data_IF_975739703414
#
_entry.id   IF_975739703414
#
_cell.length_a   1.000
_cell.length_b   1.000
_cell.length_c   1.000
_cell.angle_alpha   90.00
_cell.angle_beta   90.00
_cell.angle_gamma   90.00
#
_symmetry.space_group_name_H-M   'P 1'
#
loop_
_entity.id
_entity.type
_entity.pdbx_description
1 polymer ?
#
# COMPACT_ATOMS: atom_id res chain seq x y z
N UNK A 1 14.46 8.88 -5.60
CA UNK A 1 14.85 8.31 -6.83
C UNK A 1 14.08 6.53 -7.01
N UNK A 2 14.10 6.25 -5.72
CA UNK A 2 13.35 5.02 -5.79
C UNK A 2 11.84 4.94 -6.04
N UNK A 3 11.61 6.19 -5.08
CA UNK A 3 9.58 6.45 -4.63
C UNK A 3 9.44 7.02 -6.54
N UNK A 4 10.05 7.87 -7.01
CA UNK A 4 9.63 8.05 -8.27
C UNK A 4 9.62 6.81 -9.84
N UNK A 5 10.58 5.85 -9.29
CA UNK A 5 11.15 4.64 -10.15
C UNK A 5 9.95 3.42 -10.33
N UNK A 6 9.90 3.47 -8.65
CA UNK A 6 9.08 2.10 -8.25
C UNK A 6 7.70 2.59 -7.76
N UNK A 7 7.03 3.76 -7.46
CA UNK A 7 5.87 4.50 -6.75
C UNK A 7 5.44 3.53 -5.74
N UNK A 8 6.87 3.43 -4.54
CA UNK A 8 6.47 2.54 -3.33
C UNK A 8 7.10 4.10 -2.36
N UNK A 9 6.62 4.64 -1.51
CA UNK A 9 6.35 5.34 -0.84
C UNK A 9 8.07 5.29 0.18
N UNK A 10 8.93 6.53 0.01
CA UNK A 10 10.20 6.32 1.24
C UNK A 10 10.02 6.25 2.03
N UNK A 11 9.08 6.84 2.83
CA UNK A 11 8.73 6.61 4.18
C UNK A 11 8.45 5.18 4.42
N UNK A 12 7.76 4.63 3.34
CA UNK A 12 7.37 3.39 3.89
C UNK A 12 8.32 1.93 4.29
N UNK A 13 8.92 2.57 2.86
CA UNK A 13 10.68 1.45 3.01
C UNK A 13 11.39 1.65 3.77
N UNK A 14 11.71 3.27 4.26
CA UNK A 14 12.58 3.00 5.42
C UNK A 14 11.84 2.92 6.65
N UNK A 15 10.73 3.29 7.20
CA UNK A 15 9.91 2.67 8.36
C UNK A 15 9.65 1.07 8.33
N UNK A 16 9.99 0.31 7.47
CA UNK A 16 10.08 -1.08 7.03
C UNK A 16 11.49 -1.47 7.44
N UNK A 17 12.12 -0.48 6.87
CA UNK A 17 13.42 -1.22 7.21
C UNK A 17 14.08 -0.85 8.62
N UNK A 18 13.63 -0.37 9.41
CA UNK A 18 13.88 0.68 10.52
C UNK A 18 13.16 -0.82 11.25
N UNK A 19 12.09 -1.10 11.11
CA UNK A 19 11.58 -2.16 11.83
C UNK A 19 11.91 -3.52 12.19
N UNK A 20 12.20 -3.94 11.08
CA UNK A 20 12.31 -5.16 10.41
C UNK A 20 13.93 -5.78 10.97
N UNK A 21 14.73 -4.35 10.52
CA UNK A 21 16.04 -4.66 10.09
C UNK A 21 17.11 -3.79 11.59
N UNK A 22 16.17 -3.69 12.85
CA UNK A 22 16.30 -2.70 13.94
C UNK A 22 17.10 -1.74 13.52
N UNK A 23 16.81 -0.78 12.76
CA UNK A 23 17.15 0.43 12.58
C UNK A 23 18.69 0.07 11.55
N UNK A 24 18.52 -0.98 11.23
CA UNK A 24 19.57 -1.42 10.05
C UNK A 24 21.08 -2.22 10.69
N UNK A 25 21.30 -2.20 12.15
CA UNK A 25 22.32 -2.28 13.12
C UNK A 25 21.95 -4.28 13.74
N UNK A 26 20.92 -4.74 13.15
CA UNK A 26 20.09 -6.36 13.38
C UNK A 26 21.99 -7.02 12.95
N UNK A 27 22.26 -7.78 13.49
CA UNK A 27 22.69 -9.28 13.16
C UNK A 27 22.86 -9.12 11.60
N UNK A 28 21.79 -9.84 10.87
CA UNK A 28 21.61 -9.51 9.55
C UNK A 28 21.45 -8.48 8.32
N UNK A 29 21.25 -7.27 9.24
CA UNK A 29 21.45 -5.91 8.37
C UNK A 29 23.17 -5.91 8.25
N UNK A 30 23.59 -6.12 9.36
CA UNK A 30 25.06 -5.51 9.26
C UNK A 30 26.17 -6.73 8.37
N UNK A 31 25.49 -8.08 8.84
CA UNK A 31 26.63 -9.46 8.04
C UNK A 31 26.19 -9.62 6.91
N UNK A 32 24.90 -9.42 6.22
CA UNK A 32 24.21 -9.75 4.69
C UNK A 32 23.60 -8.67 4.25
N UNK A 33 23.45 -7.18 4.58
CA UNK A 33 22.97 -6.00 4.06
C UNK A 33 21.46 -6.29 3.92
N UNK A 34 21.05 -7.39 4.76
CA UNK A 34 19.20 -7.72 4.84
C UNK A 34 18.65 -6.84 5.81
N UNK A 35 18.35 -5.83 5.74
CA UNK A 35 17.42 -5.15 6.30
C UNK A 35 15.94 -5.11 6.61
N UNK A 36 15.44 -6.06 5.33
CA UNK A 36 14.47 -6.10 5.74
C UNK A 36 13.71 -7.42 6.47
N UNK A 37 14.86 -8.47 6.80
CA UNK A 37 14.76 -10.05 7.49
C UNK A 37 14.11 -11.03 6.77
N UNK A 38 14.41 -10.38 4.76
CA UNK A 38 13.86 -11.06 3.99
C UNK A 38 14.50 -12.81 3.99
N UNK A 39 13.57 -13.28 4.47
CA UNK A 39 13.82 -15.05 4.64
C UNK A 39 14.32 -15.51 6.16
N UNK A 40 14.53 -14.70 6.82
CA UNK A 40 14.95 -14.85 8.67
C UNK A 40 13.50 -15.73 9.19
N UNK A 41 13.99 -16.88 9.64
CA UNK A 41 13.28 -17.29 10.44
C UNK A 41 12.93 -17.88 11.67
N UNK A 42 11.97 -17.38 12.28
CA UNK A 42 12.03 -17.67 14.02
C UNK A 42 13.05 -18.74 14.59
N UNK A 43 13.06 -20.07 13.75
CA UNK A 43 13.69 -21.10 14.21
C UNK A 43 15.06 -21.30 14.18
N UNK A 44 15.46 -20.55 12.74
CA UNK A 44 16.92 -20.07 12.37
C UNK A 44 17.16 -18.80 11.75
N UNK A 45 17.56 -17.87 12.67
CA UNK A 45 18.02 -15.90 12.37
C UNK A 45 19.00 -16.00 11.42
N UNK A 46 19.36 -16.91 11.25
CA UNK A 46 20.86 -17.43 10.39
C UNK A 46 20.65 -17.84 8.98
N UNK A 47 19.35 -17.77 8.44
CA UNK A 47 19.15 -18.19 7.25
C UNK A 47 18.93 -17.16 6.30
N UNK A 48 18.65 -15.82 6.97
CA UNK A 48 18.23 -15.03 6.06
C UNK A 48 19.23 -14.64 4.94
N UNK A 49 18.38 -14.47 4.14
CA UNK A 49 18.91 -13.68 2.32
C UNK A 49 19.80 -13.35 2.64
N UNK A 50 21.06 -13.14 2.14
CA UNK A 50 22.33 -11.94 1.85
C UNK A 50 22.09 -11.60 0.66
N UNK A 51 22.53 -10.09 0.23
CA UNK A 51 22.67 -9.15 -0.35
C UNK A 51 24.13 -8.77 -0.76
N UNK A 52 24.55 -8.27 -2.10
CA UNK A 52 25.66 -7.62 -2.17
C UNK A 52 25.91 -6.05 -1.53
N UNK A 53 24.14 -5.67 -1.58
CA UNK A 53 24.78 -4.05 -0.70
C UNK A 53 23.21 -4.09 -0.27
N UNK A 54 22.66 -2.78 0.86
CA UNK A 54 21.80 -3.15 0.96
C UNK A 54 20.70 -2.32 0.31
N UNK A 55 21.24 -1.77 -0.84
CA UNK A 55 20.46 -0.95 -1.93
C UNK A 55 19.91 -2.01 -2.69
N UNK A 56 20.58 -3.69 -2.98
CA UNK A 56 19.99 -4.74 -3.23
C UNK A 56 19.17 -5.41 -2.45
N UNK A 57 19.37 -5.33 -1.49
CA UNK A 57 18.16 -5.58 -0.10
C UNK A 57 16.71 -4.54 -0.57
N UNK A 58 16.97 -3.43 -0.52
CA UNK A 58 15.70 -2.69 -1.09
C UNK A 58 15.17 -3.06 -2.11
N UNK A 59 15.90 -3.53 -3.32
CA UNK A 59 15.25 -3.62 -4.18
C UNK A 59 14.50 -4.78 -4.50
N UNK A 60 15.48 -5.63 -3.81
CA UNK A 60 14.56 -7.29 -3.71
C UNK A 60 13.48 -7.32 -2.75
N UNK A 61 13.44 -6.14 -1.59
CA UNK A 61 11.83 -5.98 -0.92
C UNK A 61 10.68 -5.41 -1.75
N UNK A 62 11.10 -4.37 -2.76
CA UNK A 62 10.31 -3.73 -4.24
C UNK A 62 10.01 -4.49 -4.78
N UNK A 63 10.76 -5.08 -5.32
CA UNK A 63 10.37 -5.95 -6.60
C UNK A 63 9.74 -7.09 -6.34
N UNK A 64 10.05 -7.95 -5.45
CA UNK A 64 9.95 -9.47 -4.83
C UNK A 64 8.59 -9.21 -3.78
N UNK A 65 8.44 -8.42 -2.89
CA UNK A 65 7.13 -7.87 -2.18
C UNK A 65 6.33 -6.80 -2.21
N UNK A 66 6.35 -5.71 -2.60
CA UNK A 66 5.71 -4.58 -2.61
C UNK A 66 4.92 -4.91 -4.00
N UNK A 67 6.02 -4.49 -5.10
CA UNK A 67 5.58 -4.64 -6.27
C UNK A 67 4.62 -6.16 -6.90
N UNK A 68 5.14 -7.14 -6.44
CA UNK A 68 5.03 -8.61 -7.18
C UNK A 68 3.65 -9.19 -6.51
N UNK A 69 3.83 -8.65 -5.13
CA UNK A 69 2.80 -9.45 -4.03
C UNK A 69 1.70 -8.46 -3.36
N UNK A 70 1.55 -7.42 -3.19
CA UNK A 70 1.07 -6.78 -2.42
C UNK A 70 0.49 -5.52 -3.10
N UNK A 71 1.37 -4.83 -3.02
CA UNK A 71 0.73 -3.77 -4.43
C UNK A 71 -0.24 -3.80 -5.44
N UNK A 72 -0.17 -4.93 -6.45
CA UNK A 72 -0.79 -4.98 -7.72
C UNK A 72 -2.18 -5.46 -7.01
N UNK A 73 -3.25 -5.66 -8.13
CA UNK A 73 -4.83 -5.69 -7.59
C UNK A 73 -4.43 -7.69 -7.44
N UNK A 74 -3.86 -7.93 -8.35
CA UNK A 74 -3.37 -9.47 -9.41
C UNK A 74 -2.23 -9.90 -7.85
N UNK A 75 -1.88 -9.52 -7.22
CA UNK A 75 -1.07 -10.16 -6.17
C UNK A 75 -1.31 -10.67 -5.40
N UNK A 76 -0.59 -11.55 -4.91
CA UNK A 76 -0.94 -12.99 -3.86
C UNK A 76 -1.46 -12.69 -2.29
N UNK A 77 -1.12 -11.59 -1.82
CA UNK A 77 -1.87 -10.84 -0.73
C UNK A 77 -2.00 -9.47 -0.86
N UNK A 78 -2.38 -9.25 -2.03
CA UNK A 78 -3.26 -7.82 -2.30
C UNK A 78 -4.71 -7.65 -1.58
N UNK A 79 -4.47 -6.87 0.01
CA UNK A 79 -5.55 -6.51 0.18
C UNK A 79 -5.74 -4.70 1.00
N UNK A 80 -4.84 -4.21 -0.04
CA UNK A 80 -4.72 -2.96 -0.07
C UNK A 80 -3.10 -2.25 0.23
N UNK A 81 -2.52 -1.61 -0.04
CA UNK A 81 -1.15 -0.77 0.01
C UNK A 81 -0.94 -0.04 1.54
N UNK A 82 -2.14 0.14 1.64
CA UNK A 82 -1.75 0.90 3.25
C UNK A 82 -0.61 -0.44 4.17
N UNK A 83 -0.44 0.32 5.21
CA UNK A 83 0.82 -0.69 6.45
C UNK A 83 -0.78 -1.74 6.60
N UNK A 84 -1.91 -0.89 6.97
CA UNK A 84 -2.64 -1.64 7.86
C UNK A 84 -2.73 -2.61 9.02
N UNK A 85 -3.86 -3.46 9.04
CA UNK A 85 -3.67 -4.49 10.08
C UNK A 85 -4.53 -5.89 9.85
N UNK A 86 -5.11 -6.20 10.55
CA UNK A 86 -5.71 -7.72 9.97
C UNK A 86 -6.78 -7.88 9.30
N UNK A 87 -7.16 -6.62 8.94
CA UNK A 87 -8.52 -6.84 8.04
C UNK A 87 -8.50 -6.36 6.92
N UNK A 88 -7.33 -5.50 6.76
CA UNK A 88 -7.28 -4.50 5.35
C UNK A 88 -5.78 -4.18 5.37
N UNK A 89 -5.04 -4.22 4.04
CA UNK A 89 -3.48 -3.34 3.99
C UNK A 89 -2.73 -4.85 3.74
N UNK A 90 -1.27 -3.79 3.97
CA UNK A 90 -0.59 -5.64 3.71
C UNK A 90 -0.30 -6.34 5.09
N UNK A 91 -0.74 -5.53 6.02
CA UNK A 91 -0.32 -6.78 7.34
C UNK A 91 -1.62 -7.46 7.42
N UNK A 92 -2.67 -7.68 6.78
CA UNK A 92 -3.36 -8.94 6.39
C UNK A 92 -2.77 -10.24 6.33
N UNK A 93 -2.00 -10.24 5.49
CA UNK A 93 -0.73 -11.46 5.52
C UNK A 93 0.73 -11.20 5.68
N UNK A 94 1.06 -9.64 5.87
CA UNK A 94 2.56 -9.45 6.07
C UNK A 94 3.19 -10.23 7.18
N UNK A 95 2.96 -9.84 8.88
CA UNK A 95 3.55 -10.30 9.79
C UNK A 95 2.14 -10.65 10.51
N UNK A 96 2.87 -11.90 11.31
CA UNK A 96 2.11 -12.38 12.67
C UNK A 96 1.54 -11.59 13.99
N UNK A 97 2.63 -10.16 13.81
CA UNK A 97 2.24 -8.94 14.94
C UNK A 97 0.29 -8.21 14.76
N UNK A 98 -0.48 -8.25 15.23
CA UNK A 98 -1.72 -7.73 14.60
C UNK A 98 -1.07 -5.99 14.50
N UNK A 99 -0.36 -5.89 15.42
CA UNK A 99 0.02 -4.03 15.59
C UNK A 99 1.15 -3.60 14.44
N UNK A 100 1.93 -4.06 13.70
CA UNK A 100 2.69 -4.34 12.83
C UNK A 100 2.57 -3.02 11.90
N UNK A 101 1.45 -3.21 11.12
CA UNK A 101 0.90 -1.91 10.43
C UNK A 101 0.81 -0.49 11.20
N UNK A 102 -0.03 -0.96 12.73
CA UNK A 102 0.14 0.82 13.48
C UNK A 102 2.15 1.39 13.57
N UNK A 103 2.78 0.13 14.39
CA UNK A 103 3.80 0.37 14.19
C UNK A 103 4.98 1.08 13.07
N UNK A 104 4.85 0.34 11.66
CA UNK A 104 5.44 0.95 10.71
C UNK A 104 4.65 2.61 10.12
N UNK A 105 3.41 2.79 10.57
CA UNK A 105 2.57 4.36 10.49
C UNK A 105 3.34 4.80 11.10
N UNK A 106 3.95 4.40 12.89
CA UNK A 106 4.48 5.66 13.61
C UNK A 106 5.75 5.92 13.04
N UNK A 107 6.34 4.67 12.30
CA UNK A 107 7.99 5.40 12.05
C UNK A 107 7.45 6.41 10.89
N UNK A 108 7.09 6.04 10.08
CA UNK A 108 6.40 6.84 8.96
C UNK A 108 5.91 8.56 9.24
N UNK A 109 4.94 8.53 10.71
CA UNK A 109 5.06 9.38 10.98
C UNK A 109 5.98 10.64 11.65
N UNK A 110 7.03 9.71 12.71
CA UNK A 110 7.63 10.36 13.38
C UNK A 110 8.99 10.83 12.18
N UNK A 111 9.27 10.10 11.09
CA UNK A 111 10.32 10.37 10.13
C UNK A 111 9.72 11.47 9.35
N UNK A 112 8.34 11.42 9.15
CA UNK A 112 7.62 12.52 8.29
C UNK A 112 7.63 14.07 9.11
N UNK A 113 7.47 14.13 10.41
CA UNK A 113 7.76 15.14 11.17
C UNK A 113 9.15 15.73 11.17
N UNK A 114 10.12 14.64 11.21
CA UNK A 114 11.39 15.13 11.24
C UNK A 114 11.78 15.69 9.91
N UNK A 115 11.27 15.25 8.78
CA UNK A 115 11.65 16.00 7.74
C UNK A 115 10.86 16.62 7.18
N UNK A 116 10.55 17.76 7.30
CA UNK A 116 9.67 18.62 7.04
C UNK A 116 7.81 18.29 6.69
N UNK A 117 7.35 17.24 6.82
CA UNK A 117 5.50 16.88 6.44
C UNK A 117 5.63 17.04 5.41
N UNK A 118 6.53 16.47 4.86
CA UNK A 118 6.07 16.36 3.35
C UNK A 118 5.40 15.60 2.10
N UNK A 119 4.94 14.61 3.18
CA UNK A 119 4.34 13.09 3.09
C UNK A 119 2.48 13.66 3.98
N UNK A 120 2.46 14.47 4.71
CA UNK A 120 1.29 14.65 5.63
C UNK A 120 0.26 15.35 4.54
N UNK A 121 -0.95 14.80 4.69
CA UNK A 121 -2.37 15.57 4.14
C UNK A 121 -1.80 15.33 2.62
N UNK A 122 -0.99 14.72 2.13
CA UNK A 122 -1.07 14.62 0.63
C UNK A 122 -2.09 13.75 -0.03
N UNK A 123 -3.29 13.31 0.80
CA UNK A 123 -4.25 12.55 0.18
C UNK A 123 -5.40 12.18 1.26
N UNK A 124 -6.09 12.46 1.23
CA UNK A 124 -7.70 11.28 1.98
C UNK A 124 -7.21 9.88 1.69
N UNK A 125 -7.68 9.11 2.80
CA UNK A 125 -7.68 7.98 3.05
C UNK A 125 -8.95 7.60 3.36
N UNK A 126 -9.18 6.16 2.31
CA UNK A 126 -10.44 6.07 1.92
C UNK A 126 -10.65 4.37 1.75
N UNK A 127 -11.82 3.47 1.85
CA UNK A 127 -12.42 2.58 1.79
C UNK A 127 -13.39 2.72 0.28
N UNK A 128 -12.99 2.04 -0.57
CA UNK A 128 -13.86 1.70 -2.08
C UNK A 128 -14.78 0.88 -1.24
N UNK A 129 -16.16 1.15 -0.98
CA UNK A 129 -17.18 0.07 0.01
C UNK A 129 -17.94 -0.24 -1.53
N UNK A 130 -17.84 -2.15 -1.13
CA UNK A 130 -18.98 -3.25 -1.48
C UNK A 130 -19.42 -3.79 -0.64
N UNK A 131 -20.94 -2.60 -1.19
CA UNK A 131 -22.45 -3.85 -1.21
C UNK A 131 -22.50 -4.81 -2.18
N UNK A 132 -23.15 -5.63 -1.54
CA UNK A 132 -23.75 -7.08 -2.67
C UNK A 132 -23.22 -7.77 -3.56
N UNK A 133 -21.39 -8.07 -3.45
CA UNK A 133 -20.96 -8.38 -4.22
C UNK A 133 -20.45 -8.20 -5.51
N UNK A 134 -20.94 -6.80 -5.97
CA UNK A 134 -19.86 -6.29 -7.09
C UNK A 134 -18.84 -5.63 -7.11
N UNK A 135 -17.94 -6.10 -8.70
CA UNK A 135 -16.73 -5.21 -8.66
C UNK A 135 -16.93 -3.48 -8.87
N UNK A 136 -16.04 -3.04 -8.35
CA UNK A 136 -15.70 -1.93 -8.70
C UNK A 136 -14.88 -0.98 -9.89
N UNK A 137 -15.37 -0.77 -10.48
CA UNK A 137 -14.44 -0.56 -11.43
C UNK A 137 -13.34 0.81 -11.34
N UNK A 138 -12.58 0.95 -11.37
CA UNK A 138 -11.74 1.56 -11.52
C UNK A 138 -10.90 2.33 -13.08
N UNK A 139 -11.19 3.11 -13.31
CA UNK A 139 -11.28 3.64 -14.74
C UNK A 139 -9.96 4.69 -14.64
N UNK A 140 -9.44 4.94 -16.15
CA UNK A 140 -8.43 5.78 -16.36
C UNK A 140 -8.55 7.50 -16.18
N UNK A 141 -10.52 7.23 -17.05
CA UNK A 141 -11.16 9.05 -16.84
C UNK A 141 -11.91 9.00 -15.83
N UNK A 142 -12.52 10.51 -15.39
CA UNK A 142 -13.44 10.53 -14.98
C UNK A 142 -15.17 10.32 -15.06
N UNK A 143 -15.13 8.71 -16.25
CA UNK A 143 -16.55 8.66 -16.61
C UNK A 143 -17.05 7.21 -16.65
N UNK A 144 -17.87 7.28 -16.71
CA UNK A 144 -18.66 5.94 -16.32
C UNK A 144 -18.77 5.10 -18.24
N UNK A 145 -18.35 5.84 -19.24
CA UNK A 145 -18.54 5.36 -20.44
C UNK A 145 -17.13 3.91 -20.95
N UNK A 146 -17.91 3.09 -21.87
CA UNK A 146 -17.13 2.12 -22.42
C UNK A 146 -15.91 1.40 -21.32
N UNK A 147 -15.68 0.35 -22.20
CA UNK A 147 -14.75 -0.97 -21.60
C UNK A 147 -13.37 -0.45 -21.75
N UNK A 148 -12.93 1.09 -22.83
CA UNK A 148 -11.61 1.27 -22.96
C UNK A 148 -11.51 2.27 -22.13
N UNK A 149 -12.19 2.81 -21.08
CA UNK A 149 -11.63 3.32 -19.59
C UNK A 149 -11.31 2.19 -18.44
N UNK A 150 -11.86 1.10 -18.21
CA UNK A 150 -11.36 0.36 -17.67
C UNK A 150 -9.87 0.17 -17.55
N UNK A 151 -9.62 0.66 -16.15
CA UNK A 151 -7.96 0.38 -15.64
C UNK A 151 -7.65 -0.99 -14.88
N UNK A 152 -8.85 -1.31 -14.24
CA UNK A 152 -9.14 -2.56 -13.52
C UNK A 152 -10.29 -2.69 -12.11
N UNK A 153 -10.45 -3.77 -12.00
CA UNK A 153 -11.47 -4.46 -11.04
C UNK A 153 -11.22 -4.50 -9.32
N UNK A 154 -11.22 -3.78 -8.55
CA UNK A 154 -11.15 -3.51 -7.51
C UNK A 154 -12.31 -5.03 -6.94
N UNK A 155 -11.95 -6.09 -6.18
CA UNK A 155 -13.00 -7.06 -5.51
C UNK A 155 -12.56 -6.63 -4.22
N UNK A 156 -13.74 -5.74 -3.48
CA UNK A 156 -13.71 -5.77 -2.28
C UNK A 156 -13.90 -6.71 -1.43
N UNK A 157 -13.52 -6.92 -0.74
CA UNK A 157 -13.95 -7.90 0.19
C UNK A 157 -14.79 -7.22 1.55
N UNK A 158 -16.12 -7.90 2.22
CA UNK A 158 -16.37 -7.99 3.31
C UNK A 158 -15.78 -8.23 4.31
N UNK A 159 -15.42 -8.06 5.15
CA UNK A 159 -14.59 -8.54 6.60
C UNK A 159 -15.47 -8.27 7.90
N UNK A 160 -16.24 -9.09 8.11
CA UNK A 160 -17.12 -9.04 9.36
C UNK A 160 -18.65 -8.87 9.63
N UNK A 161 -18.93 -8.90 10.88
CA UNK A 161 -20.34 -8.87 10.77
C UNK A 161 -21.03 -7.55 10.85
N UNK A 162 -19.82 -6.43 11.37
CA UNK A 162 -20.44 -5.28 12.00
C UNK A 162 -19.66 -3.72 11.40
N UNK A 163 -19.40 -3.97 10.08
CA UNK A 163 -18.73 -3.16 8.98
C UNK A 163 -18.19 -3.54 8.14
N UNK A 164 -18.58 -2.41 6.99
CA UNK A 164 -18.13 -2.40 5.45
C UNK A 164 -16.25 -2.17 5.81
N UNK A 165 -15.60 -3.06 5.07
CA UNK A 165 -14.58 -2.45 5.14
C UNK A 165 -14.45 -2.60 3.57
N UNK A 166 -14.46 -1.63 2.74
CA UNK A 166 -13.63 -2.03 1.33
C UNK A 166 -12.20 -1.93 1.15
N UNK A 167 -11.56 -1.69 -0.15
CA UNK A 167 -10.42 -1.95 -0.70
C UNK A 167 -9.82 -0.39 0.01
N UNK A 168 -8.63 -0.48 0.57
CA UNK A 168 -8.54 1.01 0.63
C UNK A 168 -7.44 1.65 0.12
N UNK A 169 -7.84 3.05 0.05
CA UNK A 169 -7.49 4.11 -1.39
C UNK A 169 -6.62 5.11 -0.47
N UNK A 170 -6.08 6.14 -1.33
CA UNK A 170 -5.68 7.40 -1.37
C UNK A 170 -6.17 8.26 -2.37
N UNK A 171 -7.29 9.12 -1.51
CA UNK A 171 -7.75 10.17 -2.80
C UNK A 171 -6.88 11.51 -2.84
N UNK A 172 -6.39 11.61 -3.47
CA UNK A 172 -5.31 12.71 -4.55
C UNK A 172 -6.32 13.91 -4.95
N UNK A 173 -6.98 13.48 -5.75
CA UNK A 173 -8.20 14.73 -6.57
C UNK A 173 -9.40 14.21 -6.58
N UNK A 174 -10.58 15.47 -6.61
CA UNK A 174 -12.05 14.93 -6.91
C UNK A 174 -12.24 15.88 -7.91
N UNK A 175 -13.09 15.63 -8.75
CA UNK A 175 -13.59 16.58 -10.29
C UNK A 175 -14.97 15.82 -10.50
N UNK A 176 -15.79 16.70 -11.13
CA UNK A 176 -16.66 16.48 -11.52
C UNK A 176 -16.65 15.73 -13.08
N UNK A 177 -16.99 14.49 -13.22
CA UNK A 177 -17.07 13.54 -14.34
C UNK A 177 -18.23 14.41 -15.59
N UNK A 178 -17.96 13.59 -16.81
CA UNK A 178 -18.61 14.42 -17.89
C UNK A 178 -19.76 13.57 -17.69
N UNK A 179 -19.95 12.80 -16.89
CA UNK A 179 -21.12 11.55 -16.92
C UNK A 179 -22.60 12.45 -15.62
N UNK A 180 -21.74 13.27 -14.82
CA UNK A 180 -22.61 14.02 -13.52
C UNK A 180 -22.25 13.91 -13.04
N UNK A 181 -21.31 12.39 -12.37
CA UNK A 181 -20.74 11.68 -10.71
C UNK A 181 -19.76 12.58 -10.72
N UNK A 182 -19.58 12.65 -9.17
CA UNK A 182 -18.24 12.97 -8.94
C UNK A 182 -17.61 12.07 -8.90
N UNK A 183 -16.20 12.09 -9.04
CA UNK A 183 -15.07 11.33 -9.30
C UNK A 183 -13.88 11.35 -8.11
N UNK A 184 -13.17 10.39 -7.64
CA UNK A 184 -12.07 10.30 -7.05
C UNK A 184 -10.79 10.01 -8.33
N UNK A 185 -9.83 10.70 -7.68
CA UNK A 185 -8.90 9.96 -8.23
C UNK A 185 -8.15 9.66 -7.28
N UNK A 186 -7.27 8.26 -7.70
CA UNK A 186 -6.68 7.53 -6.08
C UNK A 186 -5.41 7.08 -6.27
N UNK A 187 -4.45 7.01 -5.93
CA UNK A 187 -3.47 6.55 -6.30
C UNK A 187 -3.76 4.90 -6.99
N UNK A 188 -3.26 4.44 -7.85
CA UNK A 188 -3.34 3.00 -8.38
C UNK A 188 -2.23 2.21 -7.94
N UNK A 189 -2.92 1.15 -7.22
CA UNK A 189 -2.26 -0.11 -6.79
C UNK A 189 -1.54 -1.04 -8.36
N UNK A 190 -1.93 -0.41 -9.45
CA UNK A 190 -1.45 -1.45 -10.39
C UNK A 190 -0.04 -0.92 -11.03
N UNK A 191 0.81 -1.26 -10.87
CA UNK A 191 1.86 -1.25 -10.98
C UNK A 191 2.53 -2.21 -12.69
N UNK A 192 2.87 -1.77 -12.87
CA UNK A 192 2.75 -0.09 -14.56
C UNK A 192 1.31 -0.91 -15.16
N UNK A 193 0.52 0.56 -15.84
CA UNK A 193 0.78 1.48 -16.62
C UNK A 193 0.19 3.01 -15.88
N UNK A 194 -0.32 2.98 -15.03
CA UNK A 194 -0.89 3.91 -14.60
C UNK A 194 -0.72 4.37 -13.39
N UNK A 195 0.06 5.26 -12.59
CA UNK A 195 0.02 6.00 -11.39
C UNK A 195 -1.23 6.27 -10.72
N UNK A 196 -2.14 6.53 -11.49
CA UNK A 196 -3.80 7.08 -11.08
C UNK A 196 -4.60 6.44 -11.57
N UNK A 197 -6.21 6.02 -10.86
CA UNK A 197 -7.29 5.69 -11.06
C UNK A 197 -8.26 6.94 -10.94
N UNK A 198 -9.30 6.26 -11.19
CA UNK A 198 -10.74 6.92 -10.92
C UNK A 198 -11.53 6.29 -10.57
N UNK A 199 -12.15 6.56 -9.19
CA UNK A 199 -13.55 5.70 -8.92
C UNK A 199 -14.63 6.84 -8.60
N UNK A 200 -15.85 6.35 -8.95
CA UNK A 200 -16.83 7.25 -8.45
C UNK A 200 -17.17 7.79 -7.36
N UNK A 201 -16.89 8.76 -6.29
CA UNK A 201 -17.11 9.09 -5.25
C UNK A 201 -18.34 8.46 -4.10
N UNK A 202 -19.73 8.10 -4.93
CA UNK A 202 -20.28 7.00 -4.30
C UNK A 202 -20.40 5.46 -3.72
N UNK A 203 -18.84 5.43 -4.56
CA UNK A 203 -18.85 4.02 -4.22
C UNK A 203 -17.11 4.05 -3.35
N UNK A 204 -17.21 5.09 -2.37
CA UNK A 204 -16.09 5.38 -1.78
C UNK A 204 -16.80 5.97 -0.24
N UNK A 205 -16.21 5.45 0.95
CA UNK A 205 -16.39 6.05 2.07
C UNK A 205 -15.00 6.41 2.45
N UNK A 206 -15.08 7.99 2.45
CA UNK A 206 -13.84 8.59 3.02
C UNK A 206 -13.72 8.59 4.51
N UNK A 207 -12.83 7.95 5.43
CA UNK A 207 -12.27 8.28 6.63
C UNK A 207 -11.83 9.99 6.63
N UNK A 208 -13.28 10.33 7.59
CA UNK A 208 -12.68 11.97 7.97
C UNK A 208 -11.51 11.83 9.07
N UNK A 209 -10.54 12.32 8.29
CA UNK A 209 -9.33 12.85 9.40
C UNK A 209 -9.73 13.87 10.01
N UNK A 210 -9.99 13.90 11.41
CA UNK A 210 -10.15 15.12 11.98
C UNK A 210 -9.12 16.00 11.99
#
# INVERSE_FOLDING_TARGET
>A
QVEAEYRVNALFILATSMHEGDYGISTNSLQKNNIFGIKVFDNDPTKGEMYASRDDSVMAFINRYVNLNYSPQSGAYAKGTAPGNKTAGMNVHYASDPFWGSKIAGHMFRMDNRFGKKDDKQGKIAFVSYENGHLVNIRTEPAQTSADYLHFTYKAKYVGETGVFGYPVVIVEETQGSDGYVWYKILSDNNPPAQYGWVRADLVQVIQTN
#
